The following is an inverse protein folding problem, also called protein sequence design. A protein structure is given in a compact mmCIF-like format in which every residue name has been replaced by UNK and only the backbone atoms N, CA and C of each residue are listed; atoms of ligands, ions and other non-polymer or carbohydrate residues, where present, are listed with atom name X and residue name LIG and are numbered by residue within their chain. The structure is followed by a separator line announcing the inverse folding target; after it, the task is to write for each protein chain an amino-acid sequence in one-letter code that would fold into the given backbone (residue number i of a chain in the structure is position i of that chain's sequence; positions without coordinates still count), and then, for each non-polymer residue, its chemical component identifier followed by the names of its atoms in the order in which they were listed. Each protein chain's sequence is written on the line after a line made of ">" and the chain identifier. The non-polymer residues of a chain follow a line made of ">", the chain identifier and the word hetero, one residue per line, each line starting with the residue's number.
data_IF_073770414652
#
_entry.id   IF_073770414652
#
_cell.length_a   1.000
_cell.length_b   1.000
_cell.length_c   1.000
_cell.angle_alpha   90.00
_cell.angle_beta   90.00
_cell.angle_gamma   90.00
#
_symmetry.space_group_name_H-M   'P 1'
#
loop_
_entity.id
_entity.type
_entity.pdbx_description
1 polymer ?
#
# COMPACT_ATOMS: atom_id res chain seq x y z
N UNK A 1 -13.86 -16.25 -0.14
CA UNK A 1 -11.67 -16.46 -0.50
C UNK A 1 -11.76 -16.65 0.86
N UNK A 2 -11.00 -18.21 1.26
CA UNK A 2 -10.80 -18.35 2.43
C UNK A 2 -9.36 -17.39 3.31
N UNK A 3 -9.95 -17.81 4.75
CA UNK A 3 -9.38 -16.72 5.43
C UNK A 3 -7.53 -16.63 5.66
N UNK A 4 -7.09 -18.52 5.00
CA UNK A 4 -5.23 -18.04 4.98
C UNK A 4 -5.52 -17.39 3.96
N UNK A 5 -6.08 -17.52 2.79
CA UNK A 5 -5.50 -17.01 1.18
C UNK A 5 -6.05 -15.31 1.28
N UNK A 6 -7.00 -14.67 2.35
CA UNK A 6 -7.26 -13.34 2.68
C UNK A 6 -6.36 -12.59 3.55
N UNK A 7 -5.52 -13.37 4.32
CA UNK A 7 -4.40 -12.79 5.20
C UNK A 7 -3.18 -13.28 4.34
N UNK A 8 -2.97 -13.93 3.57
CA UNK A 8 -1.61 -14.33 2.30
C UNK A 8 -1.50 -12.71 1.40
N UNK A 9 -2.91 -12.97 0.93
CA UNK A 9 -2.84 -11.65 -0.27
C UNK A 9 -2.67 -10.03 0.55
N UNK A 10 -3.52 -9.91 1.68
CA UNK A 10 -3.13 -8.69 2.19
C UNK A 10 -2.16 -8.71 2.70
N UNK A 11 -0.99 -9.25 3.55
CA UNK A 11 0.57 -9.26 3.79
C UNK A 11 1.34 -9.06 2.80
N UNK A 12 1.09 -10.17 1.64
CA UNK A 12 1.97 -10.08 0.37
C UNK A 12 1.77 -8.49 -0.53
N UNK A 13 0.78 -8.00 -0.86
CA UNK A 13 0.29 -6.69 -1.17
C UNK A 13 0.66 -5.49 -0.19
N UNK A 14 0.71 -5.62 0.72
CA UNK A 14 0.92 -4.76 1.98
C UNK A 14 2.39 -4.54 1.81
N UNK A 15 3.29 -5.43 2.21
CA UNK A 15 4.70 -5.50 1.76
C UNK A 15 5.22 -5.19 0.37
N UNK A 16 4.51 -5.42 -0.91
CA UNK A 16 4.82 -5.21 -2.09
C UNK A 16 4.88 -3.85 -2.02
N UNK A 17 3.56 -3.25 -1.34
CA UNK A 17 3.62 -1.99 -1.51
C UNK A 17 4.36 -0.72 -1.19
N UNK A 18 4.83 -0.95 0.43
CA UNK A 18 5.97 -0.44 1.51
C UNK A 18 7.50 -0.41 0.87
N UNK A 19 7.40 -1.92 0.29
CA UNK A 19 8.70 -1.59 -0.16
C UNK A 19 8.95 -1.19 -1.88
N UNK A 20 8.13 -0.83 -2.35
CA UNK A 20 7.70 -0.18 -3.73
C UNK A 20 8.12 1.02 -3.44
N UNK A 21 7.17 2.09 -2.63
CA UNK A 21 6.97 3.40 -2.26
C UNK A 21 8.85 3.53 -2.08
N UNK A 22 9.14 2.85 -1.00
CA UNK A 22 10.31 3.15 0.15
C UNK A 22 11.32 3.46 -1.12
N UNK A 23 11.40 1.92 -1.80
CA UNK A 23 12.51 2.18 -3.03
C UNK A 23 12.34 2.85 -4.13
N UNK A 24 11.13 3.79 -4.50
CA UNK A 24 10.99 4.61 -5.22
C UNK A 24 11.21 6.42 -4.41
N UNK A 25 11.00 5.94 -3.68
CA UNK A 25 11.33 7.04 -2.47
C UNK A 25 12.79 7.98 -2.94
N UNK A 26 13.84 6.61 -2.24
CA UNK A 26 15.10 6.49 -2.14
C UNK A 26 15.86 6.80 -3.46
N UNK A 27 15.20 6.20 -4.66
CA UNK A 27 15.67 5.95 -5.50
C UNK A 27 15.99 7.76 -6.38
N UNK A 28 14.25 8.50 -6.31
CA UNK A 28 14.20 9.42 -6.93
C UNK A 28 14.46 10.94 -5.82
N UNK A 29 13.60 10.49 -5.07
CA UNK A 29 13.74 11.74 -4.27
C UNK A 29 15.60 11.47 -2.82
N UNK A 30 15.94 10.72 -2.82
CA UNK A 30 17.33 10.83 -1.96
C UNK A 30 18.19 10.70 -3.00
N UNK A 31 18.75 10.04 -3.95
CA UNK A 31 19.32 9.67 -4.68
C UNK A 31 19.42 10.37 -5.78
N UNK A 32 18.25 10.54 -6.96
CA UNK A 32 18.17 11.42 -8.09
C UNK A 32 18.53 12.95 -8.04
N UNK A 33 16.91 13.10 -7.11
CA UNK A 33 16.58 14.29 -6.81
C UNK A 33 17.33 15.25 -6.19
N UNK A 34 17.87 14.03 -4.79
CA UNK A 34 18.58 14.92 -3.55
C UNK A 34 17.33 16.14 -2.82
N UNK A 35 16.62 16.04 -2.99
CA UNK A 35 15.69 16.63 -2.34
C UNK A 35 15.28 16.84 -0.62
N UNK A 36 15.75 15.18 -0.27
CA UNK A 36 15.96 15.15 1.30
C UNK A 36 17.05 14.25 1.39
N UNK A 37 16.82 13.82 2.81
CA UNK A 37 18.19 12.51 3.48
C UNK A 37 17.14 12.00 4.77
N UNK A 38 17.61 10.69 5.00
CA UNK A 38 15.94 10.08 6.34
C UNK A 38 16.62 10.76 7.27
N UNK A 39 17.99 11.13 7.78
CA UNK A 39 18.31 11.67 8.19
C UNK A 39 19.08 12.74 8.67
N UNK A 40 18.62 14.09 8.72
CA UNK A 40 19.29 15.58 8.89
C UNK A 40 20.45 16.16 9.69
N UNK A 41 21.56 15.69 9.17
CA UNK A 41 22.74 16.59 9.68
C UNK A 41 23.53 16.89 8.98
N UNK A 42 24.44 17.84 9.43
CA UNK A 42 25.14 18.29 8.58
C UNK A 42 26.87 17.54 8.26
N UNK A 43 26.86 16.46 8.58
CA UNK A 43 27.52 15.33 8.39
C UNK A 43 27.25 14.77 7.13
N UNK A 44 27.92 14.91 5.56
CA UNK A 44 27.54 13.86 4.53
C UNK A 44 28.06 12.27 5.26
N UNK A 45 28.60 12.09 5.49
CA UNK A 45 28.67 10.89 6.03
C UNK A 45 27.63 10.10 7.45
N UNK A 46 26.78 10.58 7.63
CA UNK A 46 26.34 10.49 8.85
C UNK A 46 24.83 10.17 7.64
N UNK A 47 24.15 11.48 6.65
CA UNK A 47 23.44 11.55 5.59
C UNK A 47 23.16 10.32 4.69
N UNK A 48 24.57 9.74 4.29
CA UNK A 48 24.86 8.60 3.30
C UNK A 48 24.30 7.45 4.46
N UNK A 49 25.14 7.32 5.25
CA UNK A 49 24.40 6.52 6.31
C UNK A 49 23.26 6.16 6.28
N UNK A 50 22.63 6.56 6.93
CA UNK A 50 21.27 7.23 7.27
C UNK A 50 20.40 6.71 5.85
N UNK A 51 20.68 7.09 4.93
CA UNK A 51 20.16 6.66 3.55
C UNK A 51 20.34 5.33 3.31
N UNK A 52 21.53 4.62 3.20
CA UNK A 52 21.74 3.38 2.97
C UNK A 52 21.52 2.23 4.14
N UNK A 53 20.84 2.63 5.52
CA UNK A 53 20.41 2.00 6.34
C UNK A 53 18.79 1.31 5.80
N UNK A 54 18.29 3.18 5.86
CA UNK A 54 16.56 2.46 5.10
C UNK A 54 16.93 1.80 4.16
N UNK A 55 17.49 2.29 3.18
CA UNK A 55 17.60 1.37 1.65
C UNK A 55 18.06 0.34 1.82
N UNK A 56 18.53 -0.24 2.79
CA UNK A 56 19.17 -1.67 3.41
C UNK A 56 17.41 -2.30 4.03
N UNK A 57 16.94 -0.90 4.19
CA UNK A 57 15.80 -1.88 5.08
C UNK A 57 14.35 -2.04 4.16
N UNK A 58 14.09 -1.19 3.49
CA UNK A 58 13.01 -1.30 2.03
C UNK A 58 13.13 -2.37 1.40
N UNK A 59 14.52 -2.21 1.07
CA UNK A 59 14.70 -3.22 -0.13
C UNK A 59 14.78 -4.58 0.29
N UNK A 60 14.98 -5.20 1.77
CA UNK A 60 15.14 -6.10 2.54
C UNK A 60 13.34 -6.38 2.45
N UNK A 61 12.14 -5.68 2.67
CA UNK A 61 10.98 -5.74 2.89
C UNK A 61 10.67 -5.88 1.30
N UNK A 62 11.22 -5.36 0.48
CA UNK A 62 10.70 -5.38 -1.44
C UNK A 62 11.05 -6.90 -1.50
N UNK A 63 12.50 -7.28 -1.08
CA UNK A 63 12.76 -8.77 -1.67
C UNK A 63 11.94 -9.48 -0.71
N UNK A 64 11.62 -9.74 0.41
CA UNK A 64 10.53 -10.33 1.24
C UNK A 64 9.25 -10.67 0.57
N UNK A 65 9.26 -9.46 0.10
CA UNK A 65 7.58 -9.02 -0.50
C UNK A 65 7.63 -9.88 -2.33
N UNK A 66 8.52 -9.84 -2.82
CA UNK A 66 8.58 -10.76 -3.89
C UNK A 66 8.52 -12.43 -4.06
N UNK A 67 9.57 -12.78 -2.84
CA UNK A 67 9.86 -13.80 -2.60
C UNK A 67 7.93 -14.67 -1.81
N UNK A 68 7.31 -13.69 -1.25
CA UNK A 68 6.32 -14.39 -0.67
C UNK A 68 5.36 -14.58 -2.13
N UNK A 69 5.59 -13.58 -3.43
CA UNK A 69 4.59 -13.27 -4.95
C UNK A 69 5.00 -14.72 -5.60
N UNK A 70 6.18 -15.42 -5.83
CA UNK A 70 6.85 -16.28 -5.72
C UNK A 70 6.30 -17.53 -4.90
N UNK A 71 5.94 -17.68 -4.02
CA UNK A 71 5.80 -18.86 -2.87
C UNK A 71 4.60 -19.06 -2.73
N UNK A 72 3.87 -17.69 -2.87
CA UNK A 72 2.23 -17.81 -2.79
C UNK A 72 1.56 -17.23 -4.26
N UNK A 73 1.87 -17.70 -5.53
CA UNK A 73 1.61 -17.15 -6.87
C UNK A 73 0.55 -18.07 -7.02
N UNK A 74 0.49 -19.19 -6.66
CA UNK A 74 -1.49 -20.05 -7.17
C UNK A 74 -2.85 -19.17 -6.17
N UNK A 75 -1.95 -19.03 -5.09
CA UNK A 75 -3.27 -18.19 -4.37
C UNK A 75 -3.86 -16.60 -4.44
N UNK A 76 -2.43 -15.84 -5.40
CA UNK A 76 -2.44 -14.52 -5.74
C UNK A 76 -3.70 -14.58 -6.76
N UNK A 77 -3.05 -15.82 -7.66
CA UNK A 77 -3.40 -15.78 -9.89
C UNK A 77 -5.52 -15.37 -9.38
N UNK A 78 -6.07 -15.93 -8.77
CA UNK A 78 -7.71 -15.52 -8.27
C UNK A 78 -7.78 -14.21 -7.86
N UNK A 79 -6.67 -13.83 -7.48
CA UNK A 79 -7.25 -12.54 -5.96
C UNK A 79 -6.42 -11.25 -6.85
N UNK A 80 -6.17 -11.28 -7.99
CA UNK A 80 -5.37 -9.70 -8.48
C UNK A 80 -6.03 -8.03 -7.57
N UNK A 81 -7.11 -8.23 -8.01
CA UNK A 81 -7.87 -7.46 -7.71
C UNK A 81 -7.76 -7.16 -6.38
N UNK A 82 -7.78 -8.15 -5.57
CA UNK A 82 -7.60 -7.77 -3.87
C UNK A 82 -5.69 -7.14 -3.69
N UNK A 83 -4.84 -8.48 -4.58
CA UNK A 83 -3.81 -7.74 -4.28
C UNK A 83 -3.46 -6.23 -4.62
N UNK A 84 -3.31 -5.83 -5.61
CA UNK A 84 -3.62 -4.05 -5.97
C UNK A 84 -4.33 -3.56 -5.01
N UNK A 85 -5.38 -3.82 -4.36
CA UNK A 85 -6.47 -3.13 -3.45
C UNK A 85 -4.92 -3.39 -2.13
N UNK A 86 -4.29 -4.37 -1.80
CA UNK A 86 -3.64 -4.45 -0.64
C UNK A 86 -1.67 -3.69 -0.84
N UNK A 87 -1.58 -3.59 -1.87
CA UNK A 87 -0.38 -2.85 -2.54
C UNK A 87 -0.85 -1.15 -2.26
N UNK A 88 -1.84 -0.75 -2.74
CA UNK A 88 -2.01 0.54 -2.57
C UNK A 88 -2.34 0.98 -1.14
N UNK A 89 -2.92 -0.23 -0.36
CA UNK A 89 -3.02 -0.20 0.99
C UNK A 89 -1.85 0.32 1.88
N UNK A 90 -0.76 -0.78 1.74
CA UNK A 90 0.72 -0.55 1.76
C UNK A 90 1.54 0.35 1.46
N UNK A 91 1.40 0.99 0.21
CA UNK A 91 2.03 2.37 -0.45
C UNK A 91 1.79 3.59 0.38
N UNK A 92 0.12 3.68 0.59
CA UNK A 92 -0.57 4.95 1.18
C UNK A 92 -0.43 4.72 2.98
N UNK A 93 -0.55 4.07 3.30
CA UNK A 93 -0.04 3.36 4.79
C UNK A 93 1.44 3.49 5.31
N UNK A 94 2.45 3.41 4.10
CA UNK A 94 3.96 3.80 4.51
C UNK A 94 4.08 5.19 4.47
N UNK A 95 3.42 5.79 3.28
CA UNK A 95 3.41 7.34 3.78
C UNK A 95 2.96 8.25 4.45
N UNK A 96 1.95 7.54 4.76
CA UNK A 96 1.61 8.05 6.09
C UNK A 96 1.82 8.07 7.11
N UNK A 97 2.34 7.13 7.61
CA UNK A 97 3.37 6.63 8.51
C UNK A 97 4.61 7.50 8.62
N UNK A 98 5.25 8.07 7.72
CA UNK A 98 6.46 8.66 7.20
C UNK A 98 6.02 9.83 7.57
N UNK A 99 5.37 10.83 6.83
CA UNK A 99 4.87 11.96 6.95
C UNK A 99 4.02 12.30 8.31
N UNK A 100 3.72 11.45 9.08
CA UNK A 100 2.76 11.82 10.61
C UNK A 100 4.10 11.25 11.32
N UNK A 101 5.05 10.56 11.40
CA UNK A 101 6.32 10.09 12.55
C UNK A 101 7.45 10.39 12.25
N UNK A 102 7.49 10.22 10.91
CA UNK A 102 9.44 10.78 10.93
C UNK A 102 9.01 11.90 10.48
N UNK A 103 8.28 12.38 9.61
CA UNK A 103 8.70 14.35 9.61
C UNK A 103 7.61 14.93 11.32
N UNK A 104 6.52 15.02 10.81
CA UNK A 104 5.71 15.21 11.94
C UNK A 104 6.07 15.56 13.49
N UNK A 105 6.44 13.78 13.58
CA UNK A 105 6.56 13.67 15.52
C UNK A 105 8.15 13.61 15.50
N UNK A 106 8.92 12.82 15.15
CA UNK A 106 10.22 12.76 15.46
C UNK A 106 11.56 13.90 14.54
N UNK A 107 10.64 14.28 13.43
CA UNK A 107 11.92 15.98 12.89
C UNK A 107 12.91 14.88 12.09
N UNK A 108 12.64 13.63 11.98
CA UNK A 108 14.04 12.83 11.33
C UNK A 108 14.61 13.44 9.81
N UNK A 109 13.18 13.81 9.12
CA UNK A 109 13.28 14.31 7.32
C UNK A 109 12.47 15.52 7.01
N UNK A 110 12.26 16.39 6.27
CA UNK A 110 11.91 17.21 6.09
C UNK A 110 11.22 16.32 4.15
N UNK A 111 10.06 16.76 3.94
CA UNK A 111 9.79 16.43 2.22
C UNK A 111 10.83 17.15 0.88
N UNK A 112 10.93 18.52 1.50
CA UNK A 112 11.82 18.78 0.84
C UNK A 112 13.19 19.98 1.27
N UNK A 113 14.19 19.41 1.65
CA UNK A 113 15.02 20.14 2.61
C UNK A 113 15.32 22.03 1.96
N UNK A 114 15.03 22.08 0.47
CA UNK A 114 15.67 22.85 -0.53
C UNK A 114 15.07 24.38 -0.22
N UNK A 115 13.69 24.17 0.09
CA UNK A 115 12.80 25.26 0.57
C UNK A 115 12.88 26.27 2.09
N UNK A 116 13.90 25.39 2.74
CA UNK A 116 14.02 25.89 4.25
C UNK A 116 15.34 26.59 4.36
N UNK A 117 15.06 27.63 3.95
CA UNK A 117 16.65 28.66 4.39
C UNK A 117 16.80 29.47 5.51
N UNK A 118 16.78 28.63 6.29
CA UNK A 118 17.44 29.11 7.87
C UNK A 118 18.44 27.68 8.59
N UNK A 119 19.15 28.29 9.00
CA UNK A 119 20.17 26.65 9.90
C UNK A 119 19.56 27.26 11.64
N UNK A 120 18.39 26.46 11.66
CA UNK A 120 18.10 25.59 13.01
C UNK A 120 17.85 24.54 12.59
N UNK A 121 18.38 23.76 14.19
CA UNK A 121 18.91 22.55 14.04
C UNK A 121 17.61 21.70 14.81
N UNK A 122 16.76 21.67 13.33
CA UNK A 122 15.83 20.29 13.65
C UNK A 122 15.35 20.77 12.18
N UNK A 123 14.27 18.96 11.83
CA UNK A 123 13.40 19.34 10.79
C UNK A 123 12.06 19.47 11.07
N UNK A 124 11.72 20.08 12.06
CA UNK A 124 10.23 20.16 12.13
C UNK A 124 9.16 21.27 11.47
N UNK A 125 8.33 21.07 11.57
CA UNK A 125 7.40 22.05 10.07
C UNK A 125 7.18 23.14 11.12
N UNK A 126 7.72 23.31 12.27
CA UNK A 126 7.54 24.76 13.28
C UNK A 126 8.55 25.65 13.12
N UNK A 127 9.64 25.04 12.71
CA UNK A 127 10.85 25.80 11.96
C UNK A 127 11.04 25.97 10.06
N UNK A 128 10.20 25.26 9.40
CA UNK A 128 9.73 25.04 7.75
C UNK A 128 8.83 25.37 7.74
N UNK A 129 8.30 26.61 7.41
CA UNK A 129 6.70 26.76 7.22
C UNK A 129 6.90 26.54 5.74
N UNK A 130 7.63 26.87 4.79
CA UNK A 130 7.70 26.42 3.64
C UNK A 130 7.64 25.39 2.74
N UNK A 131 7.92 24.21 4.37
CA UNK A 131 7.74 22.88 3.94
C UNK A 131 5.55 22.22 3.68
N UNK A 132 5.60 23.39 4.56
CA UNK A 132 4.20 22.41 4.81
C UNK A 132 3.08 21.99 3.65
N UNK A 133 3.09 23.25 1.95
CA UNK A 133 2.83 22.56 1.47
C UNK A 133 2.87 21.05 0.75
N UNK A 134 4.26 21.23 0.89
CA UNK A 134 4.51 19.52 0.37
C UNK A 134 4.44 18.45 1.65
N UNK A 135 4.50 18.69 2.67
CA UNK A 135 4.00 17.88 3.46
C UNK A 135 2.00 18.07 3.08
N UNK A 136 1.32 18.73 3.14
CA UNK A 136 0.55 18.40 2.97
C UNK A 136 -0.01 17.47 1.63
N UNK A 137 0.52 17.69 0.63
CA UNK A 137 0.84 17.61 -0.89
C UNK A 137 0.76 16.10 -0.66
N UNK A 138 1.70 15.49 0.27
CA UNK A 138 2.13 14.09 0.71
C UNK A 138 1.67 13.45 1.66
N UNK A 139 0.78 13.65 2.49
CA UNK A 139 -0.62 13.66 3.36
C UNK A 139 -1.77 13.25 2.10
N UNK A 140 -2.21 14.76 1.86
CA UNK A 140 -2.97 13.97 0.80
C UNK A 140 -3.09 12.72 -0.22
N UNK A 141 -1.85 12.57 -1.07
CA UNK A 141 -1.39 11.84 -1.73
C UNK A 141 -2.06 10.09 -0.64
N UNK A 142 -0.89 10.35 0.20
CA UNK A 142 -0.65 8.82 1.13
C UNK A 142 -2.39 8.49 1.44
N UNK A 143 -3.37 9.41 1.68
CA UNK A 143 -4.83 9.24 2.04
C UNK A 143 -5.55 8.93 0.97
N UNK A 144 -4.78 9.70 0.04
CA UNK A 144 -5.75 8.98 -1.30
C UNK A 144 -5.61 7.45 -2.10
N UNK A 145 -4.06 7.10 -1.71
CA UNK A 145 -3.63 6.14 -1.93
C UNK A 145 -3.85 4.86 -1.03
N UNK A 146 -4.21 5.14 0.01
CA UNK A 146 -4.71 4.02 1.42
C UNK A 146 -6.13 4.17 1.15
N UNK A 147 -6.84 5.18 0.98
CA UNK A 147 -8.33 4.66 0.38
C UNK A 147 -8.66 4.47 -0.63
N UNK A 148 -8.43 4.62 -1.99
CA UNK A 148 -7.87 3.84 -2.73
C UNK A 148 -7.86 2.16 -2.43
N UNK A 149 -7.28 2.01 -1.99
CA UNK A 149 -6.83 0.57 -1.96
C UNK A 149 -7.86 -0.01 -0.61
N UNK A 150 -8.13 1.16 -0.17
CA UNK A 150 -9.08 0.09 1.17
C UNK A 150 -10.51 -0.12 0.10
N UNK A 151 -11.03 1.03 -0.53
CA UNK A 151 -11.92 0.50 -1.46
C UNK A 151 -11.73 -0.19 -2.23
N UNK A 152 -10.71 -0.46 -2.95
CA UNK A 152 -10.04 -1.74 -3.94
C UNK A 152 -10.17 -3.10 -3.35
N UNK A 153 -9.71 -3.28 -2.06
CA UNK A 153 -9.48 -4.06 -1.35
C UNK A 153 -11.13 -5.10 -0.93
N UNK A 154 -11.71 -3.99 -0.18
CA UNK A 154 -13.29 -4.42 -0.14
C UNK A 154 -14.10 -4.47 -1.11
N UNK A 155 -13.84 -4.16 -1.94
CA UNK A 155 -14.74 -4.09 -3.51
C UNK A 155 -14.33 -6.03 -3.62
N UNK A 156 -13.19 -6.14 -3.32
CA UNK A 156 -12.08 -7.37 -4.34
C UNK A 156 -13.31 -8.82 -3.31
N UNK A 157 -12.90 -8.49 -2.15
CA UNK A 157 -13.11 -9.27 -0.93
C UNK A 157 -14.37 -9.16 -1.00
N UNK A 158 -15.87 -8.41 -1.60
CA UNK A 158 -17.27 -8.84 -1.52
C UNK A 158 -17.70 -9.32 -2.89
N UNK A 159 -16.92 -9.16 -3.60
CA UNK A 159 -16.94 -9.92 -4.97
C UNK A 159 -17.11 -11.17 -5.50
N UNK A 160 -15.62 -11.47 -5.02
CA UNK A 160 -15.49 -13.21 -4.20
C UNK A 160 -16.62 -13.87 -2.84
N UNK A 161 -16.79 -13.08 -2.19
CA UNK A 161 -18.04 -13.76 -1.38
C UNK A 161 -19.52 -14.04 -2.03
N UNK A 162 -19.96 -13.18 -2.98
CA UNK A 162 -21.33 -13.23 -3.99
C UNK A 162 -21.14 -13.69 -5.13
N UNK A 163 -20.21 -14.74 -5.84
CA UNK A 163 -19.86 -15.33 -6.69
C UNK A 163 -19.54 -17.01 -5.73
N UNK A 164 -19.64 -16.95 -4.51
CA UNK A 164 -19.09 -17.93 -3.85
C UNK A 164 -20.81 -18.51 -3.50
N UNK A 165 -21.65 -17.19 -3.45
CA UNK A 165 -23.03 -17.86 -2.51
C UNK A 165 -23.62 -18.57 -3.57
N UNK A 166 -24.62 -19.97 -3.00
CA UNK A 166 -25.41 -20.51 -4.37
C UNK A 166 -26.27 -19.82 -4.84
N UNK A 167 -26.02 -19.90 -6.06
CA UNK A 167 -27.31 -19.52 -6.75
C UNK A 167 -28.47 -20.19 -6.76
N UNK A 168 -29.92 -19.41 -6.31
CA UNK A 168 -30.49 -19.97 -6.05
C UNK A 168 -31.40 -20.16 -7.72
N UNK A 169 -31.38 -22.14 -8.09
CA UNK A 169 -32.13 -22.34 -9.36
C UNK A 169 -33.04 -22.05 -9.07
N UNK A 170 -34.06 -21.12 -9.45
CA UNK A 170 -35.19 -20.55 -9.92
C UNK A 170 -35.44 -21.44 -11.09
N UNK A 171 -35.57 -22.80 -10.50
CA UNK A 171 -36.14 -23.73 -11.38
C UNK A 171 -37.42 -24.63 -10.60
N UNK A 172 -38.44 -24.61 -10.39
CA UNK A 172 -39.21 -25.38 -9.93
C UNK A 172 -41.33 -24.70 -9.94
N UNK A 173 -41.93 -24.76 -11.09
CA UNK A 173 -43.07 -24.33 -11.03
C UNK A 173 -43.54 -24.76 -12.13
N UNK A 174 -43.44 -25.98 -13.06
CA UNK A 174 -44.39 -26.97 -13.91
C UNK A 174 -44.68 -28.17 -13.68
N UNK A 175 -45.36 -28.45 -12.63
CA UNK A 175 -45.90 -29.84 -12.07
C UNK A 175 -47.34 -30.53 -13.09
N UNK A 176 -46.54 -31.37 -14.05
CA UNK A 176 -47.34 -32.35 -14.85
C UNK A 176 -48.96 -32.28 -14.11
N UNK A 177 -49.83 -32.47 -14.74
CA UNK A 177 -51.29 -33.23 -14.30
C UNK A 177 -51.99 -33.91 -15.31
N UNK A 178 -52.27 -34.96 -15.73
CA UNK A 178 -53.33 -35.33 -16.92
C UNK A 178 -53.07 -36.60 -17.52
N UNK A 179 -53.87 -37.88 -16.57
CA UNK A 179 -53.60 -39.33 -17.62
C UNK A 179 -54.58 -39.40 -18.20
N UNK A 180 -54.71 -39.91 -19.91
CA UNK A 180 -55.75 -39.95 -20.15
C UNK A 180 -55.23 -41.54 -21.20
N UNK A 181 -56.46 -43.14 -20.76
CA UNK A 181 -55.98 -44.01 -21.06
C UNK A 181 -57.29 -43.83 -22.24
N UNK A 182 -57.06 -44.17 -23.48
CA UNK A 182 -57.99 -44.67 -24.95
C UNK A 182 -57.88 -45.73 -25.04
N UNK A 183 -58.58 -46.47 -24.96
CA UNK A 183 -59.27 -47.79 -25.38
C UNK A 183 -59.12 -48.05 -27.23
N UNK A 184 -58.93 -48.84 -28.04
CA UNK A 184 -59.00 -49.88 -28.73
C UNK A 184 -58.04 -50.38 -29.47
#
# INVERSE_FOLDING_TARGET
>A
MPRSAKRSVFLTGVLLGVGIVGALDEAIFHQILQWHTFYWSDSEGQRILSDGLFHLLTLAVLVYAIVRVWQTSTTLHGHRAALIGAILVGAGGFNLYDGLVQHALLHLHLVNEYVCANPMANNSLATCAPDIPYELAWGAMALALLAAGAVRWRSAVWTHANDAAPRRSSEGGETSLGPHPHAR
#
